data_IF_548248914474
#
_entry.id   IF_548248914474
#
_cell.length_a   1.000
_cell.length_b   1.000
_cell.length_c   1.000
_cell.angle_alpha   90.00
_cell.angle_beta   90.00
_cell.angle_gamma   90.00
#
_symmetry.space_group_name_H-M   'P 1'
#
loop_
_entity.id
_entity.type
_entity.pdbx_description
1 polymer ?
#
# COMPACT_ATOMS: atom_id res chain seq x y z
N UNK A 1 2.41 13.37 -13.07
CA UNK A 1 2.92 13.77 -12.14
C UNK A 1 2.09 12.46 -10.91
N UNK A 2 3.35 11.84 -10.44
CA UNK A 2 2.74 10.33 -9.77
C UNK A 2 2.57 11.53 -8.15
N UNK A 3 1.15 11.64 -8.00
CA UNK A 3 1.01 11.94 -6.80
C UNK A 3 0.84 11.21 -5.65
N UNK A 4 1.14 10.16 -5.55
CA UNK A 4 1.70 9.33 -4.38
C UNK A 4 3.30 8.87 -4.11
N UNK A 5 4.43 10.07 -5.24
CA UNK A 5 5.32 9.94 -4.56
C UNK A 5 5.93 10.42 -3.37
N UNK A 6 7.17 10.40 -2.76
CA UNK A 6 7.43 10.60 -1.27
C UNK A 6 6.40 11.10 -0.41
N UNK A 7 5.57 9.97 0.13
CA UNK A 7 4.31 10.25 0.66
C UNK A 7 4.91 10.23 1.92
N UNK A 8 4.55 11.58 3.15
CA UNK A 8 4.91 11.17 4.37
C UNK A 8 3.85 10.30 5.07
N UNK A 9 4.42 10.05 6.75
CA UNK A 9 3.50 9.11 6.98
C UNK A 9 3.39 9.46 8.71
N UNK A 10 2.43 9.49 9.17
CA UNK A 10 2.65 9.45 10.49
C UNK A 10 2.70 8.34 11.46
N UNK A 11 3.79 7.78 12.60
CA UNK A 11 3.86 6.67 12.52
C UNK A 11 2.71 6.57 13.98
N UNK A 12 2.31 7.73 14.56
CA UNK A 12 1.82 7.70 15.88
C UNK A 12 0.25 7.52 15.79
N UNK A 13 -0.78 7.72 14.32
CA UNK A 13 -2.00 7.44 14.41
C UNK A 13 -2.08 7.31 13.13
N UNK A 14 -0.79 6.34 12.16
CA UNK A 14 -0.97 5.56 11.22
C UNK A 14 -1.80 6.59 10.13
N UNK A 15 -1.37 7.95 9.74
CA UNK A 15 -2.38 8.60 8.79
C UNK A 15 -0.99 8.73 7.32
N UNK A 16 -1.25 8.56 6.38
CA UNK A 16 -0.85 8.81 5.02
C UNK A 16 -1.23 10.17 4.82
N UNK A 17 0.44 11.15 4.23
CA UNK A 17 0.07 12.45 4.25
C UNK A 17 0.76 12.72 2.82
N UNK A 18 0.27 14.15 1.93
CA UNK A 18 1.24 14.44 0.94
C UNK A 18 2.78 15.25 1.06
N UNK A 19 3.29 14.72 0.27
CA UNK A 19 4.71 15.03 0.04
C UNK A 19 4.65 16.70 0.34
N UNK A 20 5.70 17.00 1.34
CA UNK A 20 5.45 18.34 2.79
C UNK A 20 5.14 18.51 3.95
N UNK A 21 4.80 17.65 4.39
CA UNK A 21 3.80 17.78 5.53
C UNK A 21 4.62 16.98 6.43
N UNK A 22 5.40 17.98 7.16
CA UNK A 22 6.63 17.90 7.72
C UNK A 22 5.97 17.49 9.57
N UNK A 23 4.49 17.69 9.92
CA UNK A 23 3.98 17.49 10.70
C UNK A 23 2.90 16.74 10.55
N UNK A 24 1.55 16.31 11.73
CA UNK A 24 0.42 15.27 11.57
C UNK A 24 -0.25 16.03 11.80
N UNK A 25 -1.35 16.91 11.09
CA UNK A 25 -2.35 17.93 11.99
C UNK A 25 -3.23 17.24 12.72
N UNK A 26 -3.54 15.92 12.30
CA UNK A 26 -4.34 15.43 13.90
C UNK A 26 -3.89 14.70 14.93
N UNK A 27 -2.73 14.62 15.39
CA UNK A 27 -2.01 14.08 16.40
C UNK A 27 -0.60 15.31 16.92
N UNK A 28 -0.40 16.39 15.85
CA UNK A 28 0.76 17.42 15.86
C UNK A 28 2.73 16.61 16.06
N UNK A 29 2.39 15.61 15.35
CA UNK A 29 3.80 14.61 15.74
C UNK A 29 4.17 14.88 14.68
N UNK A 30 5.88 14.36 14.34
CA UNK A 30 6.53 14.60 13.51
C UNK A 30 6.00 13.47 12.25
N UNK A 31 5.96 14.12 10.62
CA UNK A 31 6.10 12.88 10.36
C UNK A 31 7.50 12.51 9.45
N UNK A 32 6.94 11.31 9.13
CA UNK A 32 8.41 10.82 7.89
C UNK A 32 8.00 9.99 6.79
N UNK A 33 9.14 10.02 5.93
CA UNK A 33 8.59 9.63 4.39
C UNK A 33 8.17 8.07 4.63
N UNK A 34 7.60 7.43 3.73
CA UNK A 34 6.82 6.47 4.38
C UNK A 34 8.05 5.53 3.48
N UNK A 35 8.96 5.32 2.48
CA UNK A 35 9.64 4.41 2.10
C UNK A 35 10.63 4.31 2.93
N UNK A 36 11.12 5.27 3.43
CA UNK A 36 12.27 4.94 4.73
C UNK A 36 11.83 4.59 5.89
N UNK A 37 10.27 4.48 5.97
CA UNK A 37 9.51 3.77 7.00
C UNK A 37 9.51 2.76 7.36
N UNK A 38 9.01 1.88 6.51
CA UNK A 38 8.31 0.92 5.90
C UNK A 38 9.73 -0.20 6.08
N UNK A 39 10.70 -0.24 5.94
CA UNK A 39 11.92 -0.74 5.59
C UNK A 39 12.85 -0.84 7.10
N UNK A 40 12.45 0.13 7.98
CA UNK A 40 12.90 -0.10 9.08
C UNK A 40 12.87 -0.96 10.15
N UNK A 41 13.65 -1.72 11.33
CA UNK A 41 13.77 -2.40 11.77
C UNK A 41 12.35 -1.48 12.93
N UNK A 42 11.71 -2.86 13.99
CA UNK A 42 11.10 -2.06 14.92
C UNK A 42 11.60 -1.77 16.46
N UNK A 43 12.81 -1.79 16.47
CA UNK A 43 13.81 -1.49 17.24
C UNK A 43 14.10 0.49 17.12
N UNK A 44 14.67 0.20 15.76
CA UNK A 44 14.58 1.33 15.30
C UNK A 44 13.58 2.53 15.18
N UNK A 45 12.39 1.84 14.86
CA UNK A 45 10.91 2.88 15.07
C UNK A 45 10.50 3.40 16.76
N UNK A 46 11.03 2.49 16.98
CA UNK A 46 10.37 2.71 19.02
C UNK A 46 11.26 4.12 19.22
N UNK A 47 13.09 3.37 18.67
CA UNK A 47 13.64 4.63 19.13
C UNK A 47 13.56 6.28 18.33
N UNK A 48 12.71 5.87 17.09
CA UNK A 48 12.31 7.19 16.29
C UNK A 48 11.61 7.83 17.14
N UNK A 49 10.41 7.23 17.64
CA UNK A 49 9.11 7.80 18.18
C UNK A 49 9.20 8.10 19.52
N UNK A 50 10.17 7.52 20.16
CA UNK A 50 10.77 8.18 21.48
C UNK A 50 11.77 9.33 21.51
N UNK A 51 11.88 10.05 20.21
CA UNK A 51 12.92 11.03 19.76
C UNK A 51 11.97 11.91 19.50
N UNK A 52 10.55 11.80 19.21
CA UNK A 52 9.81 13.39 18.37
C UNK A 52 9.04 13.05 19.13
N UNK A 53 8.40 13.51 20.48
CA UNK A 53 7.28 13.73 21.16
C UNK A 53 6.30 15.03 20.29
N UNK A 54 5.56 14.92 20.68
CA UNK A 54 4.35 15.81 19.82
C UNK A 54 4.58 17.80 19.91
N UNK A 55 4.59 17.96 18.80
CA UNK A 55 5.04 19.32 18.70
C UNK A 55 4.41 20.37 19.68
N UNK A 56 2.90 20.14 19.69
CA UNK A 56 2.07 21.10 20.68
C UNK A 56 0.94 19.95 21.02
N UNK A 57 0.47 20.35 22.13
CA UNK A 57 -0.93 19.48 22.43
C UNK A 57 -2.04 19.54 21.59
N UNK A 58 -2.90 19.16 20.74
CA UNK A 58 -3.65 19.11 19.82
C UNK A 58 -5.07 20.03 20.71
N UNK A 59 -5.95 20.84 20.35
CA UNK A 59 -6.81 21.20 20.35
C UNK A 59 -7.62 20.38 20.33
N UNK A 60 -8.36 20.97 22.05
CA UNK A 60 -10.15 19.89 22.39
C UNK A 60 -10.69 20.69 21.71
N UNK A 61 -12.07 19.42 21.90
CA UNK A 61 -13.24 20.30 21.46
C UNK A 61 -13.32 21.28 22.14
N UNK A 62 -13.57 22.08 22.81
CA UNK A 62 -13.77 23.17 23.25
C UNK A 62 -13.17 24.58 22.64
N UNK A 63 -11.80 23.92 22.67
CA UNK A 63 -10.68 24.98 22.03
C UNK A 63 -11.61 24.90 20.52
N UNK A 64 -11.45 24.22 19.88
CA UNK A 64 -11.59 23.76 18.41
C UNK A 64 -13.42 24.77 18.36
N UNK A 65 -14.46 24.81 19.26
CA UNK A 65 -15.79 25.26 19.31
C UNK A 65 -15.59 26.88 19.08
N UNK A 66 -14.66 26.79 20.19
CA UNK A 66 -14.22 28.77 20.37
C UNK A 66 -13.14 29.64 18.99
N UNK A 67 -12.92 28.48 18.36
CA UNK A 67 -12.50 29.16 17.12
C UNK A 67 -13.49 30.25 16.04
N UNK A 68 -13.00 31.36 15.46
CA UNK A 68 -13.75 31.92 14.81
C UNK A 68 -14.16 30.98 13.58
N UNK A 69 -15.49 31.32 13.14
CA UNK A 69 -16.44 30.19 11.77
C UNK A 69 -15.56 30.05 10.69
N UNK A 70 -14.63 31.17 10.13
CA UNK A 70 -13.73 30.78 9.30
C UNK A 70 -12.58 30.33 9.31
N UNK A 71 -12.18 30.62 9.98
CA UNK A 71 -10.63 29.46 10.66
C UNK A 71 -11.19 28.03 10.95
N UNK A 72 -12.64 27.86 11.52
CA UNK A 72 -12.81 26.45 11.71
C UNK A 72 -13.46 25.57 10.50
N UNK A 73 -13.64 26.55 9.79
CA UNK A 73 -13.91 26.08 7.92
C UNK A 73 -12.74 25.32 7.15
N UNK A 74 -11.71 26.54 7.91
CA UNK A 74 -10.47 26.56 6.96
C UNK A 74 -9.73 24.95 7.72
N UNK A 75 -9.71 24.76 9.02
CA UNK A 75 -9.64 23.60 9.37
C UNK A 75 -9.85 22.25 9.17
N UNK A 76 -11.31 22.30 9.04
CA UNK A 76 -12.24 21.60 8.45
C UNK A 76 -11.95 21.06 6.95
N UNK A 77 -12.11 21.99 5.89
CA UNK A 77 -11.63 21.91 5.14
C UNK A 77 -10.08 20.74 4.93
N UNK A 78 -9.36 21.56 5.25
CA UNK A 78 -7.75 21.03 5.14
C UNK A 78 -8.03 19.54 6.08
N UNK A 79 -8.57 19.43 6.92
CA UNK A 79 -8.57 17.85 7.78
C UNK A 79 -9.00 16.29 6.58
N UNK A 80 -9.89 17.27 5.86
CA UNK A 80 -11.01 16.58 4.87
C UNK A 80 -9.80 16.28 3.62
N UNK A 81 -9.12 17.27 3.07
CA UNK A 81 -8.18 16.84 2.21
C UNK A 81 -7.16 16.23 2.45
N UNK A 82 -6.80 15.89 4.51
CA UNK A 82 -5.94 15.03 4.68
C UNK A 82 -6.46 13.37 4.19
N UNK A 83 -7.26 13.84 4.97
CA UNK A 83 -8.50 12.66 4.96
C UNK A 83 -9.16 11.86 3.86
N UNK A 84 -9.17 12.44 2.92
CA UNK A 84 -9.82 11.89 1.51
C UNK A 84 -7.79 11.53 0.93
N UNK A 85 -6.89 12.36 0.94
CA UNK A 85 -5.15 11.15 0.81
C UNK A 85 -5.30 10.11 1.49
N UNK A 86 -5.29 10.11 2.58
CA UNK A 86 -5.02 8.82 3.56
C UNK A 86 -5.89 7.88 2.70
N UNK A 87 -7.02 8.16 2.58
CA UNK A 87 -8.13 7.21 2.08
C UNK A 87 -7.54 6.79 0.39
N UNK A 88 -7.59 7.70 -0.49
CA UNK A 88 -6.78 7.30 -1.75
C UNK A 88 -5.56 6.64 -1.93
N UNK A 89 -4.47 7.26 -1.06
CA UNK A 89 -3.28 6.41 -0.81
C UNK A 89 -3.43 5.01 -0.14
N UNK A 90 -4.34 4.68 1.01
CA UNK A 90 -4.32 3.30 1.14
C UNK A 90 -5.20 1.82 0.21
N UNK A 91 -6.29 2.97 -0.45
CA UNK A 91 -6.73 2.45 -1.88
C UNK A 91 -5.62 1.80 -3.07
N UNK A 92 -4.40 2.86 -3.31
CA UNK A 92 -3.51 2.57 -3.87
C UNK A 92 -2.52 1.26 -3.74
N UNK A 93 -2.26 1.47 -1.84
CA UNK A 93 -1.08 0.28 -1.52
C UNK A 93 -2.39 -1.33 -1.46
N UNK A 94 -3.06 -1.11 -1.14
CA UNK A 94 -4.24 -2.28 -1.29
C UNK A 94 -4.20 -2.70 -2.72
N UNK A 95 -4.17 -1.40 -3.80
CA UNK A 95 -3.94 -2.37 -5.13
C UNK A 95 -2.53 -2.83 -5.79
N UNK A 96 -1.57 -2.24 -5.22
CA UNK A 96 -0.08 -3.01 -5.63
C UNK A 96 0.22 -4.02 -4.33
N UNK A 97 -0.24 -4.16 -3.24
CA UNK A 97 -0.75 -5.50 -2.30
C UNK A 97 -1.21 -6.37 -2.74
N UNK A 98 -2.34 -6.41 -3.47
CA UNK A 98 -3.46 -7.14 -4.23
C UNK A 98 -2.67 -8.36 -5.07
N UNK A 99 -2.63 -9.42 -4.45
CA UNK A 99 -2.18 -10.64 -5.59
C UNK A 99 -2.54 -10.66 -6.73
N UNK A 100 -1.38 -10.57 -7.55
CA UNK A 100 -1.48 -10.15 -9.20
C UNK A 100 -2.14 -12.06 -9.40
N UNK A 101 -3.48 -11.64 -9.44
CA UNK A 101 -4.02 -13.29 -10.22
C UNK A 101 -4.05 -12.92 -11.46
N UNK A 102 -3.02 -13.67 -12.43
CA UNK A 102 -3.06 -13.64 -13.73
C UNK A 102 -4.68 -14.40 -14.40
N UNK A 103 -5.20 -13.81 -15.56
CA UNK A 103 -6.14 -14.11 -16.19
C UNK A 103 -5.99 -14.91 -17.83
N UNK A 104 -6.50 -15.81 -17.56
CA UNK A 104 -6.12 -16.92 -19.08
C UNK A 104 -6.31 -15.82 -20.05
N UNK A 105 -5.71 -15.72 -20.85
CA UNK A 105 -5.27 -15.03 -22.13
C UNK A 105 -6.29 -15.20 -23.47
N UNK A 106 -7.26 -16.31 -23.43
CA UNK A 106 -8.44 -16.69 -24.19
C UNK A 106 -9.38 -16.37 -23.84
N UNK A 107 -10.14 -16.56 -22.59
CA UNK A 107 -11.13 -16.30 -22.22
C UNK A 107 -10.58 -15.32 -20.99
N UNK A 108 -9.91 -14.64 -20.46
CA UNK A 108 -10.38 -13.67 -19.29
C UNK A 108 -10.59 -14.31 -18.29
N UNK A 109 -11.00 -15.60 -18.34
CA UNK A 109 -11.17 -16.33 -16.30
C UNK A 109 -9.75 -16.03 -15.45
N UNK A 110 -10.27 -15.90 -14.22
CA UNK A 110 -9.21 -16.21 -13.21
C UNK A 110 -9.19 -17.20 -12.41
N UNK A 111 -9.88 -18.27 -12.74
CA UNK A 111 -9.81 -19.66 -12.14
C UNK A 111 -8.63 -20.28 -13.42
N UNK A 112 -7.55 -20.40 -12.28
CA UNK A 112 -6.41 -20.88 -12.87
C UNK A 112 -5.73 -21.47 -12.21
N UNK A 113 -5.25 -22.79 -12.45
CA UNK A 113 -4.91 -23.94 -12.21
C UNK A 113 -3.11 -23.80 -12.41
N UNK A 114 -2.33 -23.98 -10.95
CA UNK A 114 -0.78 -23.95 -11.05
C UNK A 114 -0.42 -25.16 -11.78
N UNK A 115 0.47 -25.52 -12.55
CA UNK A 115 0.66 -26.73 -12.91
C UNK A 115 1.74 -26.89 -12.34
N UNK A 116 1.87 -28.12 -11.69
CA UNK A 116 3.01 -28.30 -10.17
C UNK A 116 4.16 -28.83 -11.24
N UNK A 117 5.38 -28.61 -10.90
CA UNK A 117 6.71 -29.41 -11.01
C UNK A 117 6.58 -30.30 -11.09
N UNK A 118 5.84 -31.16 -10.16
CA UNK A 118 6.16 -32.57 -10.77
C UNK A 118 5.55 -33.78 -11.91
N UNK A 119 4.48 -33.24 -12.26
CA UNK A 119 3.88 -33.41 -13.78
C UNK A 119 4.81 -33.05 -14.77
N UNK A 120 5.81 -32.05 -14.88
CA UNK A 120 7.03 -31.83 -15.73
C UNK A 120 7.97 -32.66 -15.74
N UNK A 121 8.36 -33.31 -14.60
CA UNK A 121 9.60 -34.47 -14.11
C UNK A 121 9.56 -35.68 -14.72
N UNK A 122 7.96 -36.13 -14.93
CA UNK A 122 7.50 -37.16 -15.70
C UNK A 122 7.38 -37.21 -17.29
N UNK A 123 7.50 -35.89 -17.53
CA UNK A 123 7.60 -35.65 -18.98
C UNK A 123 8.61 -35.79 -19.29
N UNK A 124 9.65 -35.37 -18.78
CA UNK A 124 11.09 -35.63 -18.94
C UNK A 124 11.83 -36.52 -19.08
N UNK A 125 11.31 -37.01 -17.82
CA UNK A 125 11.86 -38.55 -17.96
C UNK A 125 11.39 -39.39 -18.97
N UNK A 126 10.28 -39.51 -19.80
CA UNK A 126 9.71 -39.96 -20.61
C UNK A 126 10.22 -39.99 -21.95
N UNK A 127 10.49 -38.35 -22.49
CA UNK A 127 10.68 -37.90 -23.70
C UNK A 127 12.25 -37.39 -24.25
N UNK A 128 12.82 -37.67 -23.07
CA UNK A 128 14.89 -36.89 -23.49
C UNK A 128 14.26 -35.46 -23.56
N UNK A 129 15.51 -34.51 -23.62
CA UNK A 129 16.21 -33.17 -23.37
C UNK A 129 15.85 -32.61 -24.36
N UNK A 130 15.37 -33.19 -25.76
CA UNK A 130 15.14 -32.63 -27.05
C UNK A 130 13.76 -31.81 -27.01
N UNK A 131 13.37 -31.78 -26.26
CA UNK A 131 11.81 -30.85 -26.58
C UNK A 131 11.65 -29.79 -26.28
N UNK A 132 11.89 -28.69 -26.40
CA UNK A 132 12.45 -27.42 -26.24
C UNK A 132 10.78 -26.44 -25.89
N UNK A 133 9.78 -27.29 -25.10
CA UNK A 133 8.70 -26.87 -25.05
C UNK A 133 8.45 -25.61 -24.49
N UNK A 134 7.88 -24.37 -24.47
CA UNK A 134 7.45 -23.46 -23.36
C UNK A 134 7.18 -23.94 -22.48
N UNK A 135 7.99 -23.48 -21.07
CA UNK A 135 7.44 -24.16 -19.48
C UNK A 135 5.80 -23.16 -19.24
N UNK A 136 5.05 -24.19 -19.56
CA UNK A 136 3.59 -23.39 -19.40
C UNK A 136 3.44 -23.57 -17.88
N UNK A 137 2.80 -22.27 -17.10
CA UNK A 137 2.93 -22.20 -15.85
C UNK A 137 1.41 -22.06 -15.21
N UNK A 138 0.52 -22.05 -16.21
CA UNK A 138 -0.85 -22.14 -16.00
C UNK A 138 -2.09 -22.60 -16.48
N UNK A 139 -2.78 -23.13 -16.24
CA UNK A 139 -3.79 -24.21 -16.50
C UNK A 139 -4.96 -23.49 -16.06
N UNK A 140 -5.92 -22.96 -17.81
CA UNK A 140 -7.27 -22.57 -17.24
C UNK A 140 -8.31 -23.65 -17.19
N UNK A 141 -9.23 -23.38 -15.83
CA UNK A 141 -9.75 -24.30 -16.01
C UNK A 141 -11.60 -24.20 -16.59
N UNK A 142 -11.51 -22.99 -16.88
CA UNK A 142 -12.74 -21.94 -17.71
C UNK A 142 -12.76 -23.14 -19.25
N UNK A 143 -11.47 -23.36 -20.08
CA UNK A 143 -11.06 -23.16 -21.49
C UNK A 143 -10.31 -23.83 -21.48
N UNK A 144 -9.61 -24.79 -20.75
CA UNK A 144 -8.38 -26.15 -20.59
C UNK A 144 -7.48 -24.97 -21.48
N UNK A 145 -7.38 -23.99 -21.63
CA UNK A 145 -6.01 -23.33 -21.95
C UNK A 145 -4.55 -23.48 -21.51
N UNK A 146 -3.50 -23.98 -21.75
CA UNK A 146 -2.26 -23.79 -21.08
C UNK A 146 -1.30 -22.55 -21.30
N UNK A 147 -0.32 -22.23 -20.55
CA UNK A 147 0.11 -20.78 -20.98
C UNK A 147 1.10 -20.47 -19.94
#
# INVERSE_FOLDING_TARGET
MDEFKDVMYCPFCDKYLPKKEWFCIFCLHNTINYESWKYKSIDWKEKWKSKHPPMATPRTAEERAALPEKDLENLESYEGRMNDFDSRYRAYLADKEAPHIPKCPVCGSPDLRKISATSKVLDVAFWGFAAGKPKKTYHCNNCDYEF
#
